data_IF_850079688200
#
_entry.id   IF_850079688200
#
_cell.length_a   1.000
_cell.length_b   1.000
_cell.length_c   1.000
_cell.angle_alpha   90.00
_cell.angle_beta   90.00
_cell.angle_gamma   90.00
#
_symmetry.space_group_name_H-M   'P 1'
#
loop_
_entity.id
_entity.type
_entity.pdbx_description
1 polymer ?
#
# COMPACT_ATOMS: atom_id res chain seq x y z
N UNK A 1 -0.81 -7.07 16.89
CA UNK A 1 -2.25 -6.53 16.16
C UNK A 1 -3.25 -6.93 16.31
N UNK A 2 -4.85 -6.39 16.42
CA UNK A 2 -5.49 -7.60 15.42
C UNK A 2 -5.30 -7.81 14.17
N UNK A 3 -5.68 -8.97 13.44
CA UNK A 3 -5.50 -8.90 11.93
C UNK A 3 -6.77 -8.80 11.21
N UNK A 4 -8.01 -8.74 11.62
CA UNK A 4 -9.29 -8.07 11.13
C UNK A 4 -9.36 -6.66 11.15
N UNK A 5 -8.85 -6.11 12.18
CA UNK A 5 -8.57 -4.52 11.92
C UNK A 5 -7.85 -4.06 11.18
N UNK A 6 -6.36 -4.67 11.43
CA UNK A 6 -5.50 -3.99 9.94
C UNK A 6 -6.26 -4.37 8.63
N UNK A 7 -6.75 -5.62 8.34
CA UNK A 7 -7.46 -5.71 6.79
C UNK A 7 -8.61 -4.89 6.64
N UNK A 8 -8.97 -4.68 7.56
CA UNK A 8 -10.50 -3.34 7.83
C UNK A 8 -9.52 -1.54 7.56
N UNK A 9 -8.80 -1.31 8.30
CA UNK A 9 -8.67 0.08 8.43
C UNK A 9 -7.27 0.26 7.32
N UNK A 10 -6.63 -1.09 7.32
CA UNK A 10 -5.77 -0.70 6.06
C UNK A 10 -6.09 -0.89 4.26
N UNK A 11 -7.10 -1.83 4.51
CA UNK A 11 -7.92 -2.03 3.33
C UNK A 11 -8.96 -0.69 3.25
N UNK A 12 -9.32 0.07 3.88
CA UNK A 12 -10.24 1.21 3.72
C UNK A 12 -8.97 2.47 3.48
N UNK A 13 -8.20 2.89 3.93
CA UNK A 13 -6.38 3.50 3.88
C UNK A 13 -6.21 3.13 2.20
N UNK A 14 -6.54 1.92 2.07
CA UNK A 14 -5.81 1.85 0.65
C UNK A 14 -6.51 2.09 -0.57
N UNK A 15 -7.88 1.57 -0.21
CA UNK A 15 -8.77 1.59 -1.60
C UNK A 15 -8.97 3.52 -1.53
N UNK A 16 -8.79 4.50 -0.47
CA UNK A 16 -9.06 6.00 -0.41
C UNK A 16 -7.91 6.49 -0.93
N UNK A 17 -6.83 5.48 -0.87
CA UNK A 17 -5.30 6.15 -1.62
C UNK A 17 -5.29 5.99 -3.08
N UNK A 18 -5.86 4.49 -3.29
CA UNK A 18 -5.84 4.51 -4.53
C UNK A 18 -6.90 4.82 -5.72
N UNK A 19 -7.68 5.26 -5.21
CA UNK A 19 -9.08 6.24 -6.15
C UNK A 19 -8.46 8.10 -5.86
N UNK A 20 -7.85 8.58 -4.52
CA UNK A 20 -7.28 9.91 -4.60
C UNK A 20 -6.06 9.65 -5.89
N UNK A 21 -5.37 9.22 -6.01
CA UNK A 21 -4.59 9.04 -7.10
C UNK A 21 -4.84 8.92 -8.10
N UNK A 22 -5.60 8.05 -8.47
CA UNK A 22 -6.48 7.66 -10.03
C UNK A 22 -7.63 8.71 -10.42
N UNK A 23 -8.14 9.54 -9.15
CA UNK A 23 -8.53 10.79 -9.72
C UNK A 23 -8.07 12.45 -9.37
N UNK A 24 -6.62 11.96 -9.70
CA UNK A 24 -5.63 13.10 -9.91
C UNK A 24 -5.65 13.84 -8.84
N UNK A 25 -5.98 13.45 -7.39
CA UNK A 25 -5.15 14.15 -6.36
C UNK A 25 -4.28 13.91 -5.62
N UNK A 26 -3.66 12.66 -5.80
CA UNK A 26 -1.77 12.27 -5.42
C UNK A 26 -1.14 11.81 -6.54
N UNK A 27 -1.92 11.94 -8.02
CA UNK A 27 -1.47 10.91 -9.02
C UNK A 27 -1.72 11.37 -10.23
N UNK A 28 -1.95 10.70 -11.32
CA UNK A 28 -0.75 9.50 -11.48
C UNK A 28 0.44 10.23 -12.20
N UNK A 29 0.72 11.32 -11.97
CA UNK A 29 2.13 11.98 -12.52
C UNK A 29 2.16 13.05 -10.92
N UNK A 30 3.88 13.53 -11.02
CA UNK A 30 4.03 14.67 -10.07
C UNK A 30 3.19 16.05 -9.86
N UNK A 31 2.83 16.05 -11.15
CA UNK A 31 2.25 17.64 -11.73
C UNK A 31 0.96 17.31 -11.53
N UNK A 32 0.36 16.22 -11.25
CA UNK A 32 -1.22 16.27 -10.75
C UNK A 32 -1.22 16.23 -9.27
N UNK A 33 0.05 15.64 -8.53
CA UNK A 33 -0.45 15.51 -7.15
C UNK A 33 -0.39 16.68 -6.23
N UNK A 34 -1.02 17.30 -5.27
CA UNK A 34 -1.16 17.65 -4.43
C UNK A 34 -0.08 18.14 -3.57
N UNK A 35 1.19 17.26 -3.78
CA UNK A 35 2.28 16.84 -3.14
C UNK A 35 3.53 17.17 -3.41
N UNK A 36 3.07 17.17 -5.31
CA UNK A 36 4.14 17.73 -6.13
C UNK A 36 4.97 16.60 -6.51
N UNK A 37 6.44 16.52 -7.04
CA UNK A 37 7.55 15.54 -7.09
C UNK A 37 7.94 14.65 -5.51
N UNK A 38 8.00 15.40 -4.50
CA UNK A 38 7.93 15.01 -3.29
C UNK A 38 7.01 13.61 -3.09
N UNK A 39 5.93 13.22 -3.30
CA UNK A 39 5.03 12.44 -3.07
C UNK A 39 3.82 12.41 -3.99
N UNK A 40 3.84 11.29 -5.04
CA UNK A 40 2.88 11.01 -5.80
C UNK A 40 2.92 9.56 -6.17
N UNK A 41 1.75 8.45 -6.64
CA UNK A 41 1.46 7.34 -6.94
C UNK A 41 1.15 7.36 -8.41
N UNK A 42 2.18 6.36 -9.16
CA UNK A 42 1.49 6.12 -10.61
C UNK A 42 0.85 5.48 -10.84
N UNK A 43 0.26 4.83 -12.04
CA UNK A 43 -1.03 4.28 -12.67
C UNK A 43 -0.90 2.80 -11.78
N UNK A 44 0.22 2.59 -11.88
CA UNK A 44 0.02 0.61 -11.20
C UNK A 44 0.46 0.75 -9.68
N UNK A 45 1.25 1.90 -9.25
CA UNK A 45 0.72 1.74 -7.35
C UNK A 45 -0.80 1.93 -7.17
N UNK A 46 -1.37 3.33 -7.97
CA UNK A 46 -2.53 3.31 -7.25
C UNK A 46 -3.59 2.16 -7.40
N UNK A 47 -3.64 1.46 -8.52
CA UNK A 47 -3.97 0.40 -8.90
C UNK A 47 -3.60 -0.86 -7.96
N UNK A 48 -2.46 -1.50 -7.42
CA UNK A 48 -2.24 -1.98 -6.55
C UNK A 48 -3.18 -1.67 -5.71
N UNK A 49 -2.78 -0.43 -4.80
CA UNK A 49 -3.27 -0.01 -3.44
C UNK A 49 -5.12 -0.05 -3.59
N UNK A 50 -5.45 0.19 -4.48
CA UNK A 50 -7.09 0.05 -4.93
C UNK A 50 -7.30 -1.51 -4.60
N UNK A 51 -6.50 -2.87 -5.47
CA UNK A 51 -7.09 -3.82 -5.45
C UNK A 51 -6.44 -4.37 -4.16
N UNK A 52 -5.53 -4.49 -3.13
CA UNK A 52 -4.62 -4.78 -2.23
C UNK A 52 -5.81 -4.54 -1.32
N UNK A 53 -6.56 -2.85 -0.98
CA UNK A 53 -7.40 -2.56 -0.73
C UNK A 53 -8.77 -3.31 -0.23
N UNK A 54 -9.38 -3.31 -1.45
CA UNK A 54 -10.64 -3.91 -2.13
C UNK A 54 -10.31 -5.24 -1.29
N UNK A 55 -9.10 -6.15 -1.31
CA UNK A 55 -9.00 -7.75 -1.26
C UNK A 55 -9.04 -7.49 0.65
N UNK A 56 -8.09 -7.06 0.29
CA UNK A 56 -8.17 -6.57 1.89
C UNK A 56 -9.42 -6.42 2.88
N UNK A 57 -10.72 -5.69 2.70
CA UNK A 57 -11.77 -5.46 3.26
C UNK A 57 -12.48 -6.50 3.11
N UNK A 58 -12.62 -7.40 1.97
CA UNK A 58 -13.41 -8.66 1.81
C UNK A 58 -12.77 -9.40 2.31
N UNK A 59 -10.87 -9.88 2.89
CA UNK A 59 -10.66 -10.81 3.92
C UNK A 59 -11.43 -10.47 5.24
N UNK A 60 -11.48 -8.95 5.36
CA UNK A 60 -11.71 -8.53 7.28
C UNK A 60 -13.44 -9.02 7.63
N UNK A 61 -14.25 -9.51 6.47
CA UNK A 61 -15.32 -10.13 6.43
C UNK A 61 -15.70 -11.51 6.37
N UNK A 62 -14.90 -11.94 5.08
CA UNK A 62 -14.90 -13.57 4.71
C UNK A 62 -14.50 -14.55 5.06
N UNK A 63 -13.36 -14.06 6.03
CA UNK A 63 -11.90 -14.82 5.87
C UNK A 63 -12.44 -15.25 7.53
N UNK A 64 -11.91 -16.55 7.90
CA UNK A 64 -12.04 -17.19 9.13
C UNK A 64 -10.66 -16.24 9.94
N UNK A 65 -10.65 -16.44 11.22
CA UNK A 65 -9.39 -15.76 12.25
C UNK A 65 -8.00 -16.23 11.89
N UNK A 66 -8.42 -17.97 11.46
CA UNK A 66 -7.14 -18.75 11.11
C UNK A 66 -6.32 -18.55 10.16
N UNK A 67 -7.06 -18.01 9.29
CA UNK A 67 -6.92 -17.40 7.81
C UNK A 67 -5.94 -15.90 7.84
N UNK A 68 -6.66 -14.98 8.26
CA UNK A 68 -6.35 -13.61 8.57
C UNK A 68 -5.19 -13.54 8.90
N UNK A 69 -4.97 -14.17 10.37
CA UNK A 69 -3.59 -13.76 10.57
C UNK A 69 -2.31 -14.02 9.60
N UNK A 70 -2.09 -15.01 9.08
CA UNK A 70 -1.12 -15.51 7.73
C UNK A 70 -1.55 -14.63 6.69
N UNK A 71 -2.21 -14.11 6.43
CA UNK A 71 -2.31 -12.97 5.26
C UNK A 71 -1.70 -11.85 5.88
N UNK A 72 -2.47 -11.33 6.83
CA UNK A 72 -2.24 -9.64 7.11
C UNK A 72 -0.07 -10.00 8.03
N UNK A 73 0.33 -10.99 8.01
CA UNK A 73 1.71 -11.44 8.32
C UNK A 73 2.69 -11.15 7.03
N UNK A 74 2.18 -12.03 5.82
CA UNK A 74 2.19 -11.82 4.66
C UNK A 74 2.38 -10.54 3.88
N UNK A 75 1.20 -9.78 4.10
CA UNK A 75 1.63 -8.74 3.84
C UNK A 75 2.25 -7.66 4.38
N UNK A 76 2.80 -7.67 5.65
CA UNK A 76 3.87 -7.20 6.55
C UNK A 76 5.00 -7.58 5.87
N UNK A 77 5.22 -9.07 5.78
CA UNK A 77 6.83 -9.29 5.36
C UNK A 77 6.90 -8.59 3.64
N UNK A 78 5.87 -8.60 3.05
CA UNK A 78 6.01 -7.95 1.52
C UNK A 78 6.04 -6.51 1.81
N UNK A 79 5.63 -5.82 2.44
CA UNK A 79 5.71 -4.61 2.60
C UNK A 79 7.23 -4.34 3.18
N UNK A 80 7.69 -4.45 3.99
CA UNK A 80 9.32 -4.56 4.69
C UNK A 80 10.25 -5.09 3.56
N UNK A 81 9.66 -6.42 2.80
CA UNK A 81 10.67 -6.66 1.28
C UNK A 81 10.74 -5.02 0.62
N UNK A 82 9.88 -4.66 0.17
CA UNK A 82 9.52 -3.79 -1.03
C UNK A 82 9.96 -2.29 -0.38
N UNK A 83 9.90 -1.85 0.93
CA UNK A 83 10.42 -0.69 1.63
C UNK A 83 11.92 -1.00 1.59
N UNK A 84 12.68 -2.18 1.88
CA UNK A 84 14.17 -2.47 1.64
C UNK A 84 14.46 -2.59 0.27
N UNK A 85 13.83 -3.27 -0.91
CA UNK A 85 14.15 -2.98 -1.90
C UNK A 85 14.49 -1.80 -2.63
N UNK A 86 13.21 -0.83 -2.19
CA UNK A 86 13.80 0.49 -2.74
C UNK A 86 14.58 1.25 -2.14
N UNK A 87 15.21 0.92 -1.45
CA UNK A 87 16.46 1.79 -1.31
C UNK A 87 17.34 1.35 -1.89
N UNK A 88 17.52 0.17 -2.83
CA UNK A 88 18.64 0.05 -4.23
C UNK A 88 18.15 0.05 -5.12
N UNK A 89 16.54 0.16 -5.63
CA UNK A 89 15.60 0.70 -6.86
C UNK A 89 14.84 1.24 -6.84
N UNK A 90 14.60 2.24 -7.53
CA UNK A 90 13.02 3.03 -7.21
C UNK A 90 11.88 2.79 -8.20
N UNK A 91 12.55 1.35 -9.31
CA UNK A 91 11.30 0.64 -10.14
C UNK A 91 11.25 -0.19 -9.99
N UNK A 92 9.61 -0.40 -9.16
CA UNK A 92 9.26 -2.35 -9.17
C UNK A 92 8.41 -2.27 -10.30
N UNK A 93 8.29 -3.73 -10.61
CA UNK A 93 7.00 -4.17 -11.75
C UNK A 93 6.97 -2.80 -12.62
N UNK A 94 6.99 -2.18 -12.88
CA UNK A 94 6.23 -1.52 -13.57
C UNK A 94 6.55 -0.13 -13.39
N UNK A 95 6.14 0.50 -11.90
CA UNK A 95 5.97 1.55 -10.93
C UNK A 95 7.04 2.29 -10.09
N UNK A 96 6.69 3.02 -9.94
CA UNK A 96 7.71 3.63 -9.00
C UNK A 96 7.93 3.89 -8.06
N UNK A 97 8.67 4.16 -7.47
CA UNK A 97 9.07 4.16 -5.48
C UNK A 97 9.21 5.43 -5.16
N UNK A 98 8.61 6.63 -5.02
CA UNK A 98 9.11 7.79 -4.31
C UNK A 98 9.99 7.70 -2.99
N UNK A 99 11.10 7.71 -3.43
CA UNK A 99 12.10 7.75 -2.00
C UNK A 99 12.36 9.03 -1.76
N UNK A 100 12.66 9.40 -0.11
CA UNK A 100 12.45 8.24 0.71
C UNK A 100 10.83 7.92 1.00
N UNK A 101 10.25 8.52 1.01
CA UNK A 101 8.50 8.95 1.17
C UNK A 101 7.88 7.14 1.27
N UNK A 102 8.37 6.28 0.13
CA UNK A 102 7.84 5.04 0.08
C UNK A 102 8.13 4.06 0.71
N UNK A 103 9.94 4.34 0.70
CA UNK A 103 10.26 3.25 1.67
C UNK A 103 10.16 3.18 3.37
N UNK A 104 9.94 4.79 3.72
CA UNK A 104 9.51 4.84 5.00
C UNK A 104 7.79 4.41 5.60
N UNK A 105 7.16 4.66 4.06
CA UNK A 105 5.48 4.36 4.46
C UNK A 105 5.72 2.42 4.17
N UNK A 106 6.28 1.75 3.55
CA UNK A 106 6.36 0.49 3.15
C UNK A 106 6.93 -0.09 4.42
N UNK A 107 7.81 0.06 5.15
CA UNK A 107 8.48 -0.26 6.42
C UNK A 107 7.48 -0.54 7.20
N UNK A 108 7.00 1.38 7.24
CA UNK A 108 6.28 1.36 8.74
C UNK A 108 4.88 0.64 8.70
N UNK A 109 4.48 0.46 7.33
CA UNK A 109 3.13 -0.24 7.65
C UNK A 109 3.17 -1.95 7.10
N UNK A 110 4.40 -2.27 6.84
CA UNK A 110 5.03 -3.93 7.19
C UNK A 110 5.42 -4.12 8.59
N UNK A 111 5.75 -3.03 9.59
CA UNK A 111 6.25 -3.42 10.80
C UNK A 111 4.76 -3.18 11.56
N UNK A 112 3.90 -1.97 11.64
CA UNK A 112 2.52 -2.36 11.64
C UNK A 112 2.16 -3.55 11.48
N UNK A 113 1.35 -4.36 10.87
CA UNK A 113 1.14 -5.52 10.11
C UNK A 113 1.71 -6.45 11.52
N UNK A 114 2.81 -6.86 11.48
CA UNK A 114 3.80 -7.96 12.54
C UNK A 114 3.31 -7.72 13.82
#
# INVERSE_FOLDING_TARGET
MNPKQFLLWGGIILVVVGILGLVNVIGPTADKSIFGSTWWFDNGENWAHLLIGVVGLIAAFAFPASAQKPLVMLLGIIGIVVGLYSIFNQKFLGSNLENPADTILHIVVGGWAL
#
